data_IF_198407233922
#
_entry.id   IF_198407233922
#
_cell.length_a   1.000
_cell.length_b   1.000
_cell.length_c   1.000
_cell.angle_alpha   90.00
_cell.angle_beta   90.00
_cell.angle_gamma   90.00
#
_symmetry.space_group_name_H-M   'P 1'
#
loop_
_entity.id
_entity.type
_entity.pdbx_description
1 polymer ?
#
# COMPACT_ATOMS: atom_id res chain seq x y z
N UNK A 1 5.11 -10.51 -14.46
CA UNK A 1 4.40 -10.81 -13.53
C UNK A 1 4.86 -10.58 -12.03
N UNK A 2 3.89 -9.05 -11.70
CA UNK A 2 4.52 -8.05 -10.77
C UNK A 2 5.22 -9.06 -9.50
N UNK A 3 5.84 -8.09 -8.53
CA UNK A 3 6.62 -9.09 -7.47
C UNK A 3 6.36 -8.20 -6.76
N UNK A 4 5.76 -6.84 -6.86
CA UNK A 4 5.24 -6.01 -5.95
C UNK A 4 3.81 -5.66 -5.40
N UNK A 5 2.97 -5.61 -4.54
CA UNK A 5 1.87 -6.09 -4.13
C UNK A 5 1.50 -5.03 -2.85
N UNK A 6 0.66 -4.39 -3.41
CA UNK A 6 0.65 -3.03 -2.09
C UNK A 6 -0.81 -4.25 -1.00
N UNK A 7 -0.43 -3.81 0.07
CA UNK A 7 -1.49 -4.52 0.95
C UNK A 7 -2.00 -3.07 1.49
N UNK A 8 -3.25 -2.89 1.86
CA UNK A 8 -3.64 -1.66 2.52
C UNK A 8 -4.69 -1.71 3.60
N UNK A 9 -4.41 -0.99 4.38
CA UNK A 9 -4.51 -1.46 5.80
C UNK A 9 -5.24 -0.50 6.48
N UNK A 10 -6.67 -0.61 7.32
CA UNK A 10 -7.59 0.71 7.30
C UNK A 10 -7.35 0.42 9.06
N UNK A 11 -8.48 1.00 9.41
CA UNK A 11 -8.45 1.14 11.16
C UNK A 11 -8.55 -0.25 11.84
N UNK A 12 -7.70 0.13 12.99
CA UNK A 12 -7.05 -0.81 13.98
C UNK A 12 -6.34 -2.03 13.43
N UNK A 13 -5.48 -2.00 12.13
CA UNK A 13 -4.54 -2.69 11.67
C UNK A 13 -5.17 -3.81 10.64
N UNK A 14 -6.75 -3.39 10.48
CA UNK A 14 -7.57 -4.57 9.29
C UNK A 14 -6.88 -4.40 7.80
N UNK A 15 -6.32 -5.57 7.33
CA UNK A 15 -6.08 -5.71 6.09
C UNK A 15 -7.51 -5.29 4.90
N UNK A 16 -7.51 -3.72 4.50
CA UNK A 16 -8.66 -3.55 3.52
C UNK A 16 -9.05 -4.29 1.91
N UNK A 17 -7.65 -4.47 1.36
CA UNK A 17 -7.26 -4.90 0.04
C UNK A 17 -5.81 -5.01 -0.28
N UNK A 18 -5.63 -6.01 -1.02
CA UNK A 18 -4.05 -6.11 -1.54
C UNK A 18 -4.80 -6.04 -3.19
N UNK A 19 -3.46 -5.43 -3.74
CA UNK A 19 -2.91 -4.77 -4.52
C UNK A 19 -1.77 -5.15 -5.64
N UNK A 20 -2.12 -6.47 -6.62
CA UNK A 20 -1.48 -7.22 -6.89
C UNK A 20 -0.80 -6.91 -8.37
N UNK A 21 -0.27 -5.92 -8.87
CA UNK A 21 -0.01 -5.42 -10.07
C UNK A 21 1.58 -4.49 -10.77
N UNK A 22 2.11 -4.75 -9.84
CA UNK A 22 3.36 -3.28 -10.34
C UNK A 22 4.53 -4.71 -10.44
N UNK A 23 5.21 -3.87 -11.24
CA UNK A 23 6.67 -4.54 -12.23
C UNK A 23 7.61 -4.13 -11.54
N UNK A 24 7.41 -3.15 -10.75
CA UNK A 24 8.81 -2.28 -9.90
C UNK A 24 8.14 -1.48 -8.84
N UNK A 25 8.80 -1.09 -7.97
CA UNK A 25 8.64 -0.41 -6.46
C UNK A 25 8.27 0.82 -6.66
N UNK A 26 9.30 1.25 -8.15
CA UNK A 26 8.77 2.98 -8.22
C UNK A 26 7.22 3.23 -9.35
N UNK A 27 6.80 2.21 -9.31
CA UNK A 27 5.72 2.17 -10.03
C UNK A 27 4.19 1.69 -9.17
N UNK A 28 4.60 0.89 -8.23
CA UNK A 28 4.10 0.81 -6.79
C UNK A 28 3.86 2.42 -6.28
N UNK A 29 5.06 2.46 -5.87
CA UNK A 29 5.19 3.82 -4.63
C UNK A 29 4.54 5.11 -5.80
N UNK A 30 4.63 5.37 -7.09
CA UNK A 30 3.69 6.22 -7.87
C UNK A 30 2.73 5.60 -7.58
N UNK A 31 2.14 4.71 -7.84
CA UNK A 31 0.23 4.62 -7.71
C UNK A 31 -0.29 4.92 -6.79
N UNK A 32 0.48 4.49 -5.14
CA UNK A 32 0.68 4.79 -4.26
C UNK A 32 -0.06 6.24 -4.05
N UNK A 33 0.81 7.44 -4.48
CA UNK A 33 1.27 8.67 -4.40
C UNK A 33 -0.20 9.06 -4.41
N UNK A 34 -0.45 8.89 -6.02
CA UNK A 34 -1.79 9.15 -6.86
C UNK A 34 -2.83 8.85 -6.40
N UNK A 35 -3.14 7.72 -5.36
CA UNK A 35 -4.25 7.50 -5.05
C UNK A 35 -4.52 7.34 -3.71
N UNK A 36 -3.03 7.51 -2.98
CA UNK A 36 -3.63 7.76 -1.82
C UNK A 36 -4.55 8.39 -0.73
N UNK A 37 -4.68 9.99 -1.17
CA UNK A 37 -6.15 10.65 -1.02
C UNK A 37 -7.32 9.68 -1.33
N UNK A 38 -7.55 9.12 -1.90
CA UNK A 38 -9.23 8.65 -2.09
C UNK A 38 -8.95 7.02 -1.48
N UNK A 39 -8.19 7.03 -0.99
CA UNK A 39 -7.66 4.83 -0.41
C UNK A 39 -7.63 5.77 1.00
N UNK A 40 -7.19 7.04 1.77
CA UNK A 40 -7.50 7.91 2.94
C UNK A 40 -8.86 7.92 3.29
N UNK A 41 -9.36 8.81 2.15
CA UNK A 41 -10.90 8.70 1.75
C UNK A 41 -11.80 7.11 2.99
N UNK A 42 -11.18 6.44 2.06
CA UNK A 42 -12.02 4.76 1.94
C UNK A 42 -11.17 4.27 3.42
N UNK A 43 -10.96 4.85 4.26
CA UNK A 43 -10.74 4.51 5.24
C UNK A 43 -8.81 3.86 5.63
N UNK A 44 -8.28 3.90 4.51
CA UNK A 44 -6.55 3.15 4.64
C UNK A 44 -6.10 4.32 5.71
N UNK A 45 -5.25 3.58 7.01
CA UNK A 45 -4.36 4.45 7.73
C UNK A 45 -3.43 4.01 7.31
N UNK A 46 -2.53 2.71 6.78
CA UNK A 46 -0.97 2.02 6.55
C UNK A 46 -1.72 1.46 5.21
N UNK A 47 -0.81 1.79 4.07
CA UNK A 47 0.05 0.67 3.09
C UNK A 47 1.12 0.27 3.24
N UNK A 48 1.70 -1.02 3.19
CA UNK A 48 2.47 -1.84 3.09
C UNK A 48 2.52 -2.50 1.72
N UNK A 49 3.93 -2.23 0.67
CA UNK A 49 4.19 -3.14 -0.11
C UNK A 49 5.16 -4.05 0.45
N UNK A 50 4.59 -5.42 -0.21
CA UNK A 50 5.23 -6.39 -0.17
C UNK A 50 6.06 -7.19 -1.56
N UNK A 51 7.16 -7.26 -1.46
CA UNK A 51 8.02 -8.43 -2.31
C UNK A 51 8.58 -9.85 -2.39
N UNK A 52 8.31 -10.47 -2.77
CA UNK A 52 8.76 -12.06 -2.33
C UNK A 52 8.37 -12.36 -0.65
N UNK A 53 7.21 -11.89 -0.51
CA UNK A 53 6.79 -12.41 0.81
C UNK A 53 7.24 -11.07 2.36
N UNK A 54 7.82 -10.28 1.87
CA UNK A 54 8.89 -9.46 2.63
C UNK A 54 8.07 -7.97 2.75
N UNK A 55 7.71 -7.41 3.50
CA UNK A 55 7.58 -6.03 3.54
C UNK A 55 8.92 -4.82 3.33
N UNK A 56 8.64 -4.64 1.84
CA UNK A 56 9.94 -3.68 2.01
C UNK A 56 9.23 -2.37 1.73
N UNK A 57 8.39 -1.74 1.86
CA UNK A 57 8.00 -0.26 2.44
C UNK A 57 6.90 -0.56 2.97
N UNK A 58 6.78 0.76 3.67
CA UNK A 58 5.35 0.72 4.65
C UNK A 58 5.25 2.53 4.58
N UNK A 59 4.13 2.91 4.62
CA UNK A 59 3.60 4.24 4.98
C UNK A 59 2.47 4.18 5.59
N UNK A 60 2.49 5.26 6.34
CA UNK A 60 1.06 5.39 7.32
C UNK A 60 0.85 6.48 7.71
N UNK A 61 -0.54 6.90 7.17
CA UNK A 61 -1.56 8.07 7.25
C UNK A 61 -1.51 8.10 8.96
N UNK A 62 -0.24 8.90 9.53
CA UNK A 62 -1.04 9.80 10.39
C UNK A 62 0.44 10.42 10.78
N UNK A 63 0.30 11.61 11.69
CA UNK A 63 1.14 12.52 12.14
C UNK A 63 2.06 11.39 13.36
N UNK A 64 3.37 11.57 13.19
CA UNK A 64 4.09 10.77 14.04
C UNK A 64 3.51 10.60 15.67
#
# INVERSE_FOLDING_TARGET
>A
MGDYTWILVGEGGRQLRAIELFASQHEAETWLTGTWESLAEEGAESARLVSAGEVVYEMKLGPE
#
